data_IF_229256460095
#
_entry.id   IF_229256460095
#
_cell.length_a   1.000
_cell.length_b   1.000
_cell.length_c   1.000
_cell.angle_alpha   90.00
_cell.angle_beta   90.00
_cell.angle_gamma   90.00
#
_symmetry.space_group_name_H-M   'P 1'
#
loop_
_entity.id
_entity.type
_entity.pdbx_description
1 polymer ?
#
# COMPACT_ATOMS: atom_id res chain seq x y z
N UNK A 1 -28.42 -3.38 10.59
CA UNK A 1 -27.73 -3.53 12.57
C UNK A 1 -28.59 -4.51 12.87
N UNK A 2 -27.79 -5.36 13.68
CA UNK A 2 -29.01 -6.52 14.43
C UNK A 2 -30.15 -5.46 15.63
N UNK A 3 -31.26 -5.52 15.36
CA UNK A 3 -32.17 -4.62 16.41
C UNK A 3 -31.93 -5.29 17.72
N UNK A 4 -32.09 -4.76 18.65
CA UNK A 4 -32.17 -4.82 20.41
C UNK A 4 -32.90 -5.87 20.75
N UNK A 5 -33.45 -6.66 19.94
CA UNK A 5 -34.37 -7.54 20.20
C UNK A 5 -33.51 -9.01 19.52
N UNK A 6 -32.66 -9.08 18.12
CA UNK A 6 -31.60 -9.78 17.89
C UNK A 6 -30.89 -10.02 18.35
N UNK A 7 -29.91 -9.45 19.50
CA UNK A 7 -28.88 -9.35 20.63
C UNK A 7 -29.69 -10.00 22.01
N UNK A 8 -30.62 -10.29 21.73
CA UNK A 8 -30.82 -11.01 23.22
C UNK A 8 -30.39 -12.28 23.13
N UNK A 9 -29.75 -13.08 23.53
CA UNK A 9 -28.90 -14.41 24.04
C UNK A 9 -30.13 -14.82 24.99
N UNK A 10 -30.44 -16.24 24.81
CA UNK A 10 -31.21 -16.90 25.15
C UNK A 10 -30.73 -17.78 25.65
N UNK A 11 -30.77 -18.45 27.05
CA UNK A 11 -29.42 -19.30 28.03
C UNK A 11 -30.62 -20.31 27.40
N UNK A 12 -29.39 -21.45 27.63
CA UNK A 12 -29.85 -22.90 27.06
C UNK A 12 -29.09 -24.13 28.08
N UNK A 13 -29.62 -25.01 28.16
CA UNK A 13 -28.83 -26.03 29.09
C UNK A 13 -28.27 -27.22 28.10
N UNK A 14 -26.89 -27.30 28.41
CA UNK A 14 -26.19 -28.30 27.25
C UNK A 14 -26.09 -30.08 28.35
N UNK A 15 -26.34 -31.03 27.81
CA UNK A 15 -26.18 -32.24 27.98
C UNK A 15 -25.42 -32.38 29.55
N UNK A 16 -24.27 -31.62 29.44
CA UNK A 16 -23.52 -31.62 30.38
C UNK A 16 -24.11 -31.26 32.24
N UNK A 17 -25.60 -30.65 31.68
CA UNK A 17 -26.35 -29.82 32.54
C UNK A 17 -25.86 -27.99 32.91
N UNK A 18 -24.86 -27.78 32.52
CA UNK A 18 -24.25 -26.06 32.15
C UNK A 18 -24.98 -25.59 31.65
N UNK A 19 -25.43 -24.26 31.84
CA UNK A 19 -25.88 -23.14 31.08
C UNK A 19 -24.91 -22.32 29.96
N UNK A 20 -25.67 -22.33 28.53
CA UNK A 20 -24.64 -21.62 27.56
C UNK A 20 -25.17 -20.86 27.27
N UNK A 21 -24.65 -19.80 26.04
CA UNK A 21 -25.09 -19.01 25.02
C UNK A 21 -24.22 -19.00 24.18
N UNK A 22 -24.53 -18.63 22.68
CA UNK A 22 -24.24 -18.18 21.39
C UNK A 22 -24.43 -16.54 20.86
N UNK A 23 -24.47 -15.76 21.73
CA UNK A 23 -25.14 -14.60 20.84
C UNK A 23 -24.32 -14.27 19.49
N UNK A 24 -25.50 -13.69 18.62
CA UNK A 24 -25.03 -12.84 17.49
C UNK A 24 -24.42 -11.69 18.33
N UNK A 25 -23.24 -11.43 17.65
CA UNK A 25 -22.72 -9.96 18.42
C UNK A 25 -22.10 -9.11 17.17
N UNK A 26 -22.65 -9.47 15.70
CA UNK A 26 -22.39 -8.70 14.77
C UNK A 26 -21.68 -9.50 13.78
N UNK A 27 -20.89 -8.98 12.45
CA UNK A 27 -20.03 -9.88 11.78
C UNK A 27 -18.53 -8.70 11.91
N UNK A 28 -17.45 -9.94 11.80
CA UNK A 28 -15.79 -9.68 11.97
C UNK A 28 -15.89 -8.51 10.93
N UNK A 29 -15.55 -7.65 10.96
CA UNK A 29 -15.45 -6.30 10.07
C UNK A 29 -14.33 -6.76 9.19
N UNK A 30 -13.16 -7.44 9.45
CA UNK A 30 -12.02 -7.62 8.76
C UNK A 30 -12.84 -8.71 7.37
N UNK A 31 -13.13 -9.68 8.07
CA UNK A 31 -13.01 -11.50 7.68
C UNK A 31 -14.69 -11.29 7.13
N UNK A 32 -15.66 -10.39 7.56
CA UNK A 32 -17.00 -10.69 7.33
C UNK A 32 -17.74 -12.03 7.68
N UNK A 33 -17.08 -12.66 8.83
CA UNK A 33 -17.88 -13.53 9.37
C UNK A 33 -18.59 -13.56 10.61
N UNK A 34 -19.74 -14.29 10.87
CA UNK A 34 -20.40 -13.89 11.71
C UNK A 34 -20.05 -13.96 13.19
N UNK A 35 -20.17 -13.10 14.17
CA UNK A 35 -19.28 -13.15 15.45
C UNK A 35 -20.14 -13.90 16.38
N UNK A 36 -20.05 -15.18 16.52
CA UNK A 36 -20.72 -15.88 18.23
C UNK A 36 -20.10 -16.34 18.76
N UNK A 37 -19.87 -15.53 19.91
CA UNK A 37 -18.54 -15.89 21.31
C UNK A 37 -19.85 -17.41 21.64
N UNK A 38 -19.06 -18.39 22.62
CA UNK A 38 -19.94 -19.04 23.32
C UNK A 38 -18.99 -18.56 24.91
N UNK A 39 -19.96 -19.23 25.93
CA UNK A 39 -19.79 -18.99 27.05
C UNK A 39 -20.28 -19.68 27.63
N UNK A 40 -20.52 -20.80 29.04
CA UNK A 40 -21.11 -21.50 29.33
C UNK A 40 -21.06 -20.99 30.97
N UNK A 41 -21.85 -21.02 31.73
CA UNK A 41 -21.97 -20.76 33.17
C UNK A 41 -22.04 -21.73 33.66
N UNK A 42 -22.13 -22.27 35.21
CA UNK A 42 -22.54 -23.60 35.85
C UNK A 42 -23.87 -23.88 36.13
N UNK A 43 -23.90 -25.30 36.51
CA UNK A 43 -25.00 -26.07 36.43
C UNK A 43 -26.12 -26.33 37.50
N UNK A 44 -24.93 -25.29 38.47
CA UNK A 44 -26.21 -24.71 39.80
C UNK A 44 -26.57 -23.74 39.79
N UNK A 45 -26.31 -22.52 38.83
CA UNK A 45 -27.24 -21.77 38.49
C UNK A 45 -28.76 -21.79 37.82
N UNK A 46 -29.69 -20.84 38.99
CA UNK A 46 -31.19 -21.11 38.35
C UNK A 46 -31.01 -20.40 36.28
N UNK A 47 -31.89 -20.69 36.21
CA UNK A 47 -31.64 -20.38 34.72
C UNK A 47 -32.32 -18.94 34.81
N UNK A 48 -32.84 -18.12 35.86
CA UNK A 48 -33.13 -16.68 35.66
C UNK A 48 -31.42 -15.88 36.25
N UNK A 49 -31.01 -16.86 37.12
CA UNK A 49 -29.63 -16.07 37.21
C UNK A 49 -28.48 -16.11 36.21
N UNK A 50 -28.26 -17.26 35.43
CA UNK A 50 -27.85 -17.74 33.99
C UNK A 50 -28.21 -16.58 33.29
N UNK A 51 -29.28 -15.91 33.11
CA UNK A 51 -29.98 -14.89 31.68
C UNK A 51 -29.25 -13.97 32.19
N UNK A 52 -29.53 -13.45 34.01
CA UNK A 52 -29.07 -12.14 34.20
C UNK A 52 -27.27 -11.99 33.98
N UNK A 53 -26.23 -13.52 34.42
CA UNK A 53 -25.04 -13.83 34.07
C UNK A 53 -24.84 -13.16 32.76
N UNK A 54 -25.85 -13.72 31.84
CA UNK A 54 -25.64 -14.11 29.96
C UNK A 54 -25.63 -12.73 29.46
N UNK A 55 -27.17 -11.62 30.33
CA UNK A 55 -27.13 -10.00 29.89
C UNK A 55 -25.91 -9.29 29.63
N UNK A 56 -25.43 -9.18 31.28
CA UNK A 56 -23.84 -8.63 31.65
C UNK A 56 -23.16 -8.65 30.95
N UNK A 57 -22.68 -10.34 30.52
CA UNK A 57 -21.69 -10.67 29.27
C UNK A 57 -22.05 -9.90 28.03
N UNK A 58 -23.19 -9.71 27.72
CA UNK A 58 -23.63 -9.47 26.36
C UNK A 58 -23.40 -7.57 25.87
N UNK A 59 -23.58 -7.11 27.29
CA UNK A 59 -23.35 -5.55 28.08
C UNK A 59 -22.08 -5.55 27.25
N UNK A 60 -21.35 -6.17 27.86
CA UNK A 60 -19.92 -5.86 27.54
C UNK A 60 -19.33 -5.32 26.50
N UNK A 61 -20.21 -5.89 25.08
CA UNK A 61 -19.62 -5.82 23.53
C UNK A 61 -20.11 -4.54 22.97
N UNK A 62 -19.44 -4.08 23.02
CA UNK A 62 -19.52 -2.26 22.67
C UNK A 62 -20.27 -2.36 20.86
N UNK A 63 -21.55 -2.18 21.26
CA UNK A 63 -22.61 -2.03 19.44
C UNK A 63 -21.90 -1.26 18.47
N UNK A 64 -21.37 -1.79 16.96
CA UNK A 64 -20.91 -1.23 16.22
C UNK A 64 -21.53 0.11 16.25
N UNK A 65 -21.83 1.02 16.39
CA UNK A 65 -22.06 2.01 15.84
C UNK A 65 -22.51 1.96 14.13
N UNK A 66 -23.90 2.60 14.10
CA UNK A 66 -24.26 2.89 12.76
C UNK A 66 -23.01 3.34 11.73
N UNK A 67 -22.58 2.77 11.21
CA UNK A 67 -21.48 3.30 10.24
C UNK A 67 -21.88 4.90 9.35
N UNK A 68 -21.70 6.13 9.88
CA UNK A 68 -21.58 7.41 8.67
C UNK A 68 -20.44 7.02 8.09
N UNK A 69 -20.63 7.52 6.53
CA UNK A 69 -19.87 7.10 5.38
C UNK A 69 -18.55 8.47 5.77
N UNK A 70 -19.13 9.02 6.45
CA UNK A 70 -17.94 10.21 5.95
C UNK A 70 -16.54 9.98 7.08
N UNK A 71 -17.12 8.99 8.37
CA UNK A 71 -16.47 8.63 8.96
C UNK A 71 -15.27 7.06 9.03
N UNK A 72 -15.30 6.78 7.44
CA UNK A 72 -14.43 5.30 7.05
C UNK A 72 -13.43 5.83 6.63
N UNK A 73 -12.88 4.64 7.29
CA UNK A 73 -11.03 4.90 6.87
C UNK A 73 -10.92 4.76 5.44
N UNK A 74 -11.36 4.57 4.52
CA UNK A 74 -10.73 4.75 3.01
C UNK A 74 -11.51 6.27 2.65
N UNK A 75 -12.74 6.28 3.25
CA UNK A 75 -12.91 8.12 3.01
C UNK A 75 -11.42 9.25 3.96
N UNK A 76 -10.97 8.66 5.02
CA UNK A 76 -10.07 9.72 5.80
C UNK A 76 -9.09 9.49 4.86
N UNK A 77 -8.46 8.22 4.30
CA UNK A 77 -7.21 8.30 3.39
C UNK A 77 -7.58 9.05 1.98
N UNK A 78 -8.39 8.70 1.42
CA UNK A 78 -9.04 9.68 0.40
C UNK A 78 -8.51 11.48 0.35
N UNK A 79 -9.09 11.50 1.79
CA UNK A 79 -8.98 13.12 1.97
C UNK A 79 -7.57 13.21 1.84
N UNK A 80 -6.99 12.55 2.87
CA UNK A 80 -5.36 12.76 3.22
C UNK A 80 -4.38 12.65 1.34
N UNK A 81 -5.06 11.80 0.98
CA UNK A 81 -3.95 12.04 -0.50
C UNK A 81 -3.98 12.90 -1.35
N UNK A 82 -5.48 13.12 -1.47
CA UNK A 82 -6.00 14.42 -1.66
C UNK A 82 -5.76 15.82 -1.45
N UNK A 83 -5.31 15.80 -0.10
CA UNK A 83 -4.64 17.33 0.47
C UNK A 83 -3.31 17.36 -0.40
N UNK A 84 -3.33 18.62 -1.07
CA UNK A 84 -1.89 19.44 -1.25
C UNK A 84 -0.96 19.52 -0.10
N UNK A 85 -1.70 19.78 1.05
CA UNK A 85 -0.66 20.63 2.18
C UNK A 85 0.58 19.22 2.35
N UNK A 86 -0.55 17.57 2.29
CA UNK A 86 0.23 16.75 2.59
C UNK A 86 1.81 16.77 1.79
N UNK A 87 2.33 17.45 0.53
CA UNK A 87 3.07 17.62 -0.21
C UNK A 87 3.31 16.26 -1.08
N UNK A 88 2.38 15.13 -1.57
CA UNK A 88 2.81 14.05 -2.33
C UNK A 88 2.96 14.28 -3.21
N UNK A 89 3.79 13.50 -3.85
CA UNK A 89 3.97 13.32 -5.66
C UNK A 89 2.93 12.84 -6.23
N UNK A 90 2.64 13.30 -7.50
CA UNK A 90 1.64 12.46 -8.24
C UNK A 90 1.74 11.10 -8.63
N UNK A 91 2.82 10.28 -8.61
CA UNK A 91 3.28 9.18 -8.70
C UNK A 91 2.45 8.68 -6.87
N UNK A 92 2.84 9.08 -6.06
CA UNK A 92 2.47 8.79 -4.88
C UNK A 92 1.14 8.40 -4.63
N UNK A 93 0.45 9.76 -5.20
CA UNK A 93 -0.86 9.48 -5.31
C UNK A 93 -1.97 8.55 -5.72
N UNK A 94 -1.10 8.46 -7.04
CA UNK A 94 -1.64 7.15 -7.67
C UNK A 94 -1.44 6.18 -7.07
N UNK A 95 -0.25 5.46 -6.68
CA UNK A 95 -0.06 4.53 -6.08
C UNK A 95 -1.21 4.04 -4.28
N UNK A 96 -1.05 5.26 -3.77
CA UNK A 96 -1.93 5.50 -2.51
C UNK A 96 -3.56 5.21 -2.86
N UNK A 97 -3.93 5.47 -4.09
CA UNK A 97 -5.36 5.67 -4.42
C UNK A 97 -5.43 3.86 -4.65
N UNK A 98 -4.83 3.29 -5.56
CA UNK A 98 -4.38 2.25 -5.76
C UNK A 98 -4.66 1.21 -4.60
N UNK A 99 -4.07 1.38 -3.83
CA UNK A 99 -3.82 0.60 -2.40
C UNK A 99 -5.01 0.82 -1.67
N UNK A 100 -5.65 2.00 -1.40
CA UNK A 100 -6.89 1.97 -0.36
C UNK A 100 -7.76 1.55 -1.29
N UNK A 101 -8.06 1.30 -3.11
CA UNK A 101 -9.04 0.18 -3.68
C UNK A 101 -8.70 -1.23 -3.45
N UNK A 102 -7.95 -1.24 -3.59
CA UNK A 102 -7.37 -2.60 -3.42
C UNK A 102 -7.00 -3.54 -2.35
N UNK A 103 -6.50 -3.01 -1.86
CA UNK A 103 -5.90 -3.20 -0.52
C UNK A 103 -6.83 -2.81 1.11
N UNK A 104 -7.29 -1.84 0.97
CA UNK A 104 -7.63 -1.07 2.71
C UNK A 104 -9.21 -1.08 2.31
N UNK A 105 -9.74 -0.83 0.95
CA UNK A 105 -11.30 -1.06 1.34
C UNK A 105 -11.76 -2.06 1.23
N UNK A 106 -11.04 -3.93 0.52
CA UNK A 106 -11.30 -5.01 0.93
C UNK A 106 -11.57 -5.37 2.25
N UNK A 107 -10.60 -4.82 2.96
CA UNK A 107 -10.28 -5.23 4.47
C UNK A 107 -10.92 -4.35 5.70
N UNK A 108 -10.36 -3.49 5.73
CA UNK A 108 -10.56 -2.00 7.15
C UNK A 108 -11.13 -1.20 6.72
N UNK A 109 -11.37 -0.70 5.04
CA UNK A 109 -11.88 0.45 4.66
C UNK A 109 -13.49 1.26 4.96
N UNK A 110 -14.13 0.27 5.24
CA UNK A 110 -15.48 0.24 6.03
C UNK A 110 -15.45 0.83 7.48
N UNK A 111 -14.27 0.26 8.36
CA UNK A 111 -14.08 0.55 9.62
C UNK A 111 -13.85 2.00 9.78
N UNK A 112 -15.05 2.82 10.98
CA UNK A 112 -14.56 4.20 11.05
C UNK A 112 -13.59 4.73 11.88
N UNK A 113 -12.39 5.24 11.20
CA UNK A 113 -10.99 5.80 11.66
C UNK A 113 -10.50 6.00 13.18
N UNK A 114 -11.81 6.12 14.02
CA UNK A 114 -11.89 6.56 15.14
C UNK A 114 -12.00 5.35 15.88
N UNK A 115 -12.40 4.40 15.50
CA UNK A 115 -12.76 3.50 15.90
C UNK A 115 -11.85 1.69 15.13
N UNK A 116 -10.65 2.18 14.79
CA UNK A 116 -9.93 1.47 14.07
C UNK A 116 -8.95 0.81 15.25
N UNK A 117 -8.71 -0.57 15.02
CA UNK A 117 -7.61 -0.79 16.46
C UNK A 117 -6.67 -1.25 15.70
N UNK A 118 -5.30 -1.39 16.54
CA UNK A 118 -4.55 -1.76 16.10
C UNK A 118 -4.35 -3.33 15.36
N UNK A 119 -5.25 -4.20 16.26
CA UNK A 119 -5.44 -5.55 15.82
C UNK A 119 -6.25 -5.65 15.08
N UNK A 120 -7.06 -5.10 13.85
CA UNK A 120 -7.98 -4.70 13.05
C UNK A 120 -6.80 -4.39 11.57
N UNK A 121 -5.57 -3.70 11.59
CA UNK A 121 -4.55 -3.53 10.80
C UNK A 121 -3.84 -4.39 10.69
N UNK A 122 -3.59 -5.17 11.57
CA UNK A 122 -2.63 -6.49 11.82
C UNK A 122 -3.42 -7.55 11.20
N UNK A 123 -4.65 -8.19 11.56
CA UNK A 123 -5.77 -9.01 10.82
C UNK A 123 -5.87 -8.49 9.41
N UNK A 124 -6.04 -7.66 9.01
CA UNK A 124 -5.87 -6.89 7.34
C UNK A 124 -4.61 -7.33 6.85
N UNK A 125 -3.12 -7.00 7.59
CA UNK A 125 -2.14 -7.66 6.52
C UNK A 125 -1.83 -9.03 6.96
N UNK A 126 -2.43 -9.82 7.41
CA UNK A 126 -2.57 -11.05 7.77
C UNK A 126 -3.27 -11.52 6.65
N UNK A 127 -4.60 -11.27 6.64
CA UNK A 127 -5.12 -11.07 5.30
C UNK A 127 -5.08 -11.32 3.70
N UNK A 128 -4.28 -10.00 3.48
CA UNK A 128 -3.30 -9.71 2.33
C UNK A 128 -2.19 -10.44 2.23
N UNK A 129 -1.33 -11.13 3.22
CA UNK A 129 0.03 -12.00 3.05
C UNK A 129 -0.48 -13.41 3.11
N UNK A 130 -2.22 -13.63 3.35
CA UNK A 130 -2.03 -15.01 3.30
C UNK A 130 -2.67 -15.62 1.80
N UNK A 131 -1.85 -16.72 1.20
CA UNK A 131 -2.41 -17.47 -0.18
C UNK A 131 -3.51 -17.59 -0.86
N UNK A 132 -4.18 -16.53 -1.35
CA UNK A 132 -5.42 -16.58 -2.02
C UNK A 132 -4.89 -17.31 -3.60
N UNK A 133 -5.25 -18.51 -3.90
CA UNK A 133 -5.44 -19.05 -4.89
C UNK A 133 -3.52 -19.20 -5.53
N UNK A 134 -2.94 -19.61 -4.65
CA UNK A 134 -1.29 -20.06 -4.09
C UNK A 134 -0.49 -19.06 -4.28
N UNK A 135 -0.60 -17.75 -4.30
CA UNK A 135 -0.19 -16.25 -4.39
C UNK A 135 -0.82 -15.47 -3.01
N UNK A 136 -0.27 -15.30 -2.39
CA UNK A 136 -0.51 -13.83 -1.25
C UNK A 136 0.29 -12.73 -2.04
N UNK A 137 -0.18 -11.38 -1.71
CA UNK A 137 0.82 -10.35 -1.33
C UNK A 137 1.88 -10.40 -0.83
N UNK A 138 2.99 -9.55 -1.96
CA UNK A 138 4.32 -9.66 -1.10
C UNK A 138 4.30 -8.79 0.15
N UNK A 139 5.32 -8.74 0.87
CA UNK A 139 5.28 -7.82 2.39
C UNK A 139 5.49 -6.41 1.63
N UNK A 140 6.34 -6.02 1.21
CA UNK A 140 7.04 -4.99 0.16
C UNK A 140 5.90 -4.51 -0.27
N UNK A 141 4.89 -5.56 -0.60
CA UNK A 141 3.29 -4.03 -1.73
C UNK A 141 2.74 -3.82 0.20
N UNK A 142 2.21 -5.04 0.60
CA UNK A 142 1.89 -4.29 2.13
C UNK A 142 2.31 -3.35 2.85
N UNK A 143 3.46 -3.44 2.57
CA UNK A 143 4.73 -2.18 3.58
C UNK A 143 4.45 -0.85 3.00
N UNK A 144 3.48 -0.61 1.79
CA UNK A 144 3.21 0.35 0.69
C UNK A 144 1.58 1.20 1.79
N UNK A 145 0.73 -0.03 2.07
CA UNK A 145 -0.35 0.15 2.67
C UNK A 145 -0.22 0.82 3.93
N UNK A 146 0.78 0.09 5.14
CA UNK A 146 1.36 0.48 6.09
C UNK A 146 2.12 1.87 6.06
N UNK A 147 2.89 2.38 5.14
CA UNK A 147 3.30 3.72 4.97
C UNK A 147 2.13 4.64 5.00
N UNK A 148 1.33 4.57 3.88
CA UNK A 148 0.07 5.27 3.89
C UNK A 148 -0.79 5.40 5.05
N UNK A 149 -1.26 4.35 6.12
CA UNK A 149 -2.14 4.48 6.78
C UNK A 149 -0.75 5.14 8.20
N UNK A 150 0.30 5.28 8.34
CA UNK A 150 1.15 5.47 8.88
C UNK A 150 1.18 7.09 8.53
N UNK A 151 1.60 7.58 7.73
CA UNK A 151 1.23 9.07 7.36
C UNK A 151 -0.20 9.28 7.79
N UNK A 152 -1.28 8.93 7.08
CA UNK A 152 -2.52 9.41 7.66
C UNK A 152 -2.59 9.65 9.05
N UNK A 153 -2.33 8.52 9.98
CA UNK A 153 -2.45 8.68 11.32
C UNK A 153 -1.22 9.67 12.25
N UNK A 154 -0.45 9.94 11.11
CA UNK A 154 0.87 10.78 11.94
C UNK A 154 -0.04 12.21 11.78
N UNK A 155 -0.16 12.76 10.78
CA UNK A 155 -1.09 13.77 10.18
C UNK A 155 -1.82 13.78 10.89
N UNK A 156 -3.14 12.92 11.39
CA UNK A 156 -4.26 13.53 11.53
C UNK A 156 -4.95 12.83 13.37
N UNK A 157 -3.90 12.14 13.77
CA UNK A 157 -3.82 11.68 14.76
C UNK A 157 -3.96 12.57 16.16
N UNK A 158 -3.71 13.70 15.98
CA UNK A 158 -4.18 15.05 16.90
C UNK A 158 -5.62 15.46 16.70
N UNK A 159 -6.24 14.99 15.50
CA UNK A 159 -7.66 15.37 15.76
C UNK A 159 -8.12 14.06 16.03
N UNK A 160 -7.44 12.87 15.75
CA UNK A 160 -8.70 11.33 16.04
C UNK A 160 -8.52 11.63 17.42
N UNK A 161 -7.59 11.77 17.91
CA UNK A 161 -7.29 11.47 19.33
C UNK A 161 -5.96 10.15 19.24
N UNK A 162 -5.77 10.23 19.01
CA UNK A 162 -4.99 8.54 18.98
C UNK A 162 -4.14 8.24 17.54
N UNK A 163 -2.61 8.36 17.74
CA UNK A 163 -2.13 7.37 16.31
C UNK A 163 -2.11 6.01 16.76
N UNK A 164 -2.87 5.15 16.28
CA UNK A 164 -2.73 3.54 16.56
C UNK A 164 -1.14 2.80 15.56
N UNK A 165 -1.05 3.52 14.79
CA UNK A 165 -0.44 2.97 13.80
C UNK A 165 1.59 3.10 14.80
N UNK A 166 1.55 3.39 15.66
CA UNK A 166 2.58 3.51 16.67
C UNK A 166 2.65 2.14 17.55
N UNK A 167 1.95 1.40 17.70
CA UNK A 167 1.46 -0.07 18.39
C UNK A 167 1.34 -1.06 16.96
N UNK A 168 1.03 -0.80 15.91
CA UNK A 168 1.28 -1.91 14.40
C UNK A 168 2.41 -1.75 14.08
N UNK A 169 3.10 -3.42 14.11
CA UNK A 169 4.59 -3.55 13.66
C UNK A 169 4.20 -3.36 12.07
N UNK A 170 5.27 -2.98 11.35
CA UNK A 170 5.45 -2.99 10.14
C UNK A 170 5.70 -4.55 9.80
N UNK A 171 5.06 -4.86 8.31
CA UNK A 171 4.99 -6.20 7.54
C UNK A 171 6.65 -6.53 7.55
N UNK A 172 7.50 -7.74 7.74
CA UNK A 172 8.96 -7.89 7.49
C UNK A 172 9.03 -8.18 5.97
N UNK A 173 9.70 -7.89 5.42
CA UNK A 173 10.26 -7.59 3.34
C UNK A 173 11.41 -8.24 3.94
N UNK A 174 11.53 -9.25 3.42
CA UNK A 174 13.16 -9.81 3.26
C UNK A 174 14.31 -8.58 2.11
N UNK A 175 15.02 -8.30 2.41
CA UNK A 175 16.03 -7.32 1.38
C UNK A 175 15.61 -8.38 0.21
N UNK A 176 15.67 -7.76 -1.21
CA UNK A 176 16.02 -8.67 -2.45
C UNK A 176 17.86 -8.42 -2.94
N UNK A 177 17.99 -9.62 -2.56
CA UNK A 177 19.50 -9.84 -3.21
C UNK A 177 19.39 -8.25 -4.54
N UNK A 178 20.90 -7.65 -4.46
CA UNK A 178 20.68 -7.06 -5.99
C UNK A 178 21.71 -7.26 -6.50
N UNK A 179 20.93 -7.48 -8.07
CA UNK A 179 21.31 -7.82 -8.96
C UNK A 179 22.18 -6.85 -9.64
N UNK A 180 23.44 -7.09 -9.91
CA UNK A 180 24.04 -6.47 -11.17
C UNK A 180 24.85 -7.35 -12.12
N UNK A 181 24.59 -6.72 -13.10
CA UNK A 181 25.40 -7.26 -14.26
C UNK A 181 26.71 -7.67 -14.04
N UNK A 182 27.15 -8.68 -14.91
CA UNK A 182 28.86 -9.08 -14.95
C UNK A 182 29.27 -8.18 -15.96
N UNK A 183 30.41 -7.78 -16.21
CA UNK A 183 31.08 -6.58 -17.12
C UNK A 183 30.69 -7.89 -18.50
N UNK A 184 30.94 -8.92 -18.49
CA UNK A 184 31.02 -9.63 -20.02
C UNK A 184 29.52 -9.25 -20.49
N UNK A 185 28.05 -9.42 -19.58
CA UNK A 185 26.76 -9.18 -19.85
C UNK A 185 26.60 -7.43 -20.02
N UNK A 186 27.62 -6.54 -19.64
CA UNK A 186 27.44 -5.32 -19.43
C UNK A 186 28.10 -4.93 -20.87
N UNK A 187 28.97 -5.80 -21.56
CA UNK A 187 29.76 -5.56 -22.80
C UNK A 187 29.16 -5.49 -23.80
N UNK A 188 28.41 -7.04 -23.46
CA UNK A 188 27.25 -7.79 -24.58
C UNK A 188 25.73 -6.90 -25.04
N UNK A 189 25.28 -6.28 -23.87
CA UNK A 189 24.15 -5.60 -24.08
C UNK A 189 24.75 -4.33 -24.64
N UNK A 190 25.71 -3.43 -24.35
CA UNK A 190 26.38 -2.12 -24.65
C UNK A 190 25.99 -2.15 -26.54
N UNK A 191 27.11 -3.82 -26.81
CA UNK A 191 27.14 -3.88 -27.90
C UNK A 191 26.13 -3.73 -28.62
N UNK A 192 25.39 -4.99 -28.02
CA UNK A 192 23.33 -4.95 -28.49
C UNK A 192 22.59 -3.71 -28.95
N UNK A 193 22.78 -2.57 -27.88
CA UNK A 193 22.53 -1.49 -28.10
C UNK A 193 22.78 -0.89 -29.06
N UNK A 194 24.12 -1.04 -29.22
CA UNK A 194 24.91 0.25 -30.76
C UNK A 194 24.44 -0.15 -31.82
N UNK A 195 24.59 -1.78 -31.99
CA UNK A 195 24.12 -2.57 -33.00
C UNK A 195 22.32 -2.00 -33.74
N UNK A 196 21.62 -1.50 -32.51
CA UNK A 196 20.22 -1.29 -32.43
C UNK A 196 19.94 0.03 -33.19
N UNK A 197 20.82 0.76 -32.22
CA UNK A 197 21.11 2.01 -32.81
C UNK A 197 21.52 2.39 -33.68
N UNK A 198 22.17 1.79 -34.84
CA UNK A 198 22.85 2.26 -36.42
C UNK A 198 21.65 1.56 -37.36
N UNK A 199 20.91 0.77 -36.90
CA UNK A 199 19.64 0.51 -38.07
C UNK A 199 19.21 1.85 -38.65
N UNK A 200 19.27 1.29 -39.66
CA UNK A 200 19.07 2.65 -40.92
C UNK A 200 17.33 2.85 -41.37
N UNK A 201 16.82 1.51 -40.95
CA UNK A 201 15.28 1.97 -41.35
C UNK A 201 14.86 3.07 -40.87
N UNK A 202 14.18 3.52 -41.54
CA UNK A 202 12.92 4.90 -41.01
C UNK A 202 11.78 4.44 -40.48
N UNK A 203 11.77 3.26 -40.38
CA UNK A 203 10.19 2.81 -39.84
C UNK A 203 9.69 3.30 -38.24
N UNK A 204 8.66 3.72 -37.89
CA UNK A 204 8.36 4.33 -37.00
C UNK A 204 8.08 2.97 -36.02
N UNK A 205 8.24 1.85 -36.00
CA UNK A 205 8.62 1.17 -35.43
C UNK A 205 10.21 1.11 -35.21
N UNK A 206 11.18 0.89 -36.09
CA UNK A 206 12.38 1.27 -35.89
C UNK A 206 13.16 2.52 -35.21
N UNK A 207 12.25 3.55 -35.48
CA UNK A 207 12.88 4.89 -34.73
C UNK A 207 12.44 4.50 -33.11
N UNK A 208 11.14 4.10 -32.78
CA UNK A 208 11.03 3.47 -31.27
C UNK A 208 12.16 2.71 -30.68
N UNK A 209 12.43 1.64 -31.31
CA UNK A 209 13.72 0.82 -30.82
C UNK A 209 14.45 1.24 -30.40
N UNK A 210 15.48 2.57 -31.51
CA UNK A 210 16.19 3.15 -31.50
C UNK A 210 16.68 3.94 -30.48
N UNK A 211 15.54 4.90 -30.25
CA UNK A 211 15.47 5.75 -28.95
C UNK A 211 15.36 4.57 -27.34
N UNK A 212 14.75 3.96 -27.08
CA UNK A 212 14.79 2.48 -26.23
C UNK A 212 16.58 2.43 -26.66
N UNK A 213 16.97 1.67 -27.66
CA UNK A 213 18.59 1.34 -27.47
C UNK A 213 19.51 2.21 -26.65
N UNK A 214 18.72 3.71 -27.07
CA UNK A 214 19.55 4.97 -26.80
C UNK A 214 19.15 4.84 -25.08
N UNK A 215 18.16 4.92 -24.93
CA UNK A 215 17.99 4.99 -23.13
C UNK A 215 18.51 4.09 -22.23
N UNK A 216 18.66 3.30 -23.16
CA UNK A 216 19.39 1.87 -22.39
C UNK A 216 20.74 2.01 -22.15
N UNK A 217 21.82 2.28 -23.10
CA UNK A 217 22.96 2.64 -23.52
C UNK A 217 23.02 3.92 -22.73
N UNK A 218 22.46 4.53 -22.28
CA UNK A 218 22.76 6.41 -21.54
C UNK A 218 22.85 5.56 -20.04
N UNK A 219 21.32 4.61 -19.61
CA UNK A 219 21.25 4.34 -18.66
C UNK A 219 22.56 3.26 -18.09
N UNK A 220 23.06 2.22 -18.58
CA UNK A 220 24.15 1.47 -18.60
C UNK A 220 24.92 2.33 -18.23
N UNK A 221 25.61 3.65 -19.28
CA UNK A 221 27.15 3.95 -19.18
C UNK A 221 27.27 5.54 -18.06
N UNK A 222 26.09 5.85 -17.40
CA UNK A 222 25.69 7.11 -17.20
C UNK A 222 25.32 6.65 -15.43
N UNK A 223 24.85 5.61 -15.24
CA UNK A 223 24.20 5.04 -13.77
C UNK A 223 22.64 6.21 -13.55
N UNK A 224 22.50 6.83 -14.74
CA UNK A 224 20.90 7.38 -14.50
C UNK A 224 19.45 6.94 -14.53
N UNK A 225 19.08 7.30 -13.63
CA UNK A 225 17.51 6.71 -13.78
C UNK A 225 16.89 6.84 -14.81
N UNK A 226 15.62 5.42 -15.45
CA UNK A 226 15.62 5.81 -16.32
C UNK A 226 14.34 6.57 -16.71
N UNK A 227 13.82 7.41 -15.93
CA UNK A 227 13.11 8.90 -15.53
C UNK A 227 13.95 9.86 -15.52
N UNK A 228 14.79 9.90 -15.34
CA UNK A 228 15.69 10.99 -15.80
C UNK A 228 16.67 10.81 -17.11
N UNK A 229 16.64 9.97 -18.08
CA UNK A 229 17.26 9.73 -19.11
C UNK A 229 16.07 9.85 -20.35
N UNK A 230 14.54 9.41 -19.56
CA UNK A 230 13.89 9.78 -20.33
C UNK A 230 13.02 11.62 -20.39
N UNK A 231 13.50 12.11 -19.42
CA UNK A 231 13.25 13.46 -19.11
C UNK A 231 14.36 14.21 -19.49
N UNK A 232 15.65 13.88 -20.20
CA UNK A 232 16.41 14.54 -20.97
C UNK A 232 15.93 15.83 -22.54
N UNK A 233 16.74 16.52 -21.59
CA UNK A 233 16.46 18.14 -23.17
C UNK A 233 18.13 18.04 -23.47
N UNK A 234 17.80 18.85 -24.96
CA UNK A 234 19.37 18.89 -25.87
C UNK A 234 20.13 19.80 -25.17
N UNK A 235 19.59 20.93 -23.99
CA UNK A 235 20.02 21.69 -23.26
C UNK A 235 20.73 21.05 -22.09
N UNK A 236 20.32 20.25 -21.47
CA UNK A 236 21.17 19.02 -20.59
C UNK A 236 22.38 18.75 -20.70
N UNK A 237 22.75 18.26 -22.31
CA UNK A 237 23.96 18.12 -22.59
C UNK A 237 24.77 19.39 -22.93
N UNK A 238 26.01 19.18 -22.14
CA UNK A 238 26.68 19.97 -21.96
C UNK A 238 27.97 19.76 -22.61
N UNK A 239 28.15 19.56 -23.83
CA UNK A 239 29.03 19.20 -24.86
C UNK A 239 30.59 19.79 -24.30
N UNK A 240 30.93 20.96 -24.27
CA UNK A 240 32.03 21.49 -24.02
C UNK A 240 32.77 20.72 -22.25
N UNK A 241 31.86 20.55 -21.78
CA UNK A 241 32.06 20.10 -20.51
C UNK A 241 32.12 18.46 -20.24
N UNK A 242 32.11 17.55 -21.55
CA UNK A 242 31.69 16.37 -21.27
C UNK A 242 30.90 15.60 -20.39
N UNK A 243 29.82 16.62 -20.10
CA UNK A 243 28.75 16.09 -18.85
C UNK A 243 27.10 16.31 -19.82
N UNK A 244 25.99 15.88 -18.84
CA UNK A 244 24.83 15.72 -18.80
C UNK A 244 24.58 16.53 -17.53
N UNK A 245 23.92 17.70 -17.52
CA UNK A 245 23.07 18.44 -16.63
C UNK A 245 21.82 17.72 -16.11
N UNK A 246 21.43 16.76 -15.20
CA UNK A 246 20.32 15.94 -14.38
C UNK A 246 19.89 16.93 -13.81
N UNK A 247 18.64 17.34 -14.12
CA UNK A 247 17.87 18.43 -13.31
C UNK A 247 16.52 17.99 -13.32
N UNK A 248 15.79 16.98 -14.23
CA UNK A 248 14.58 17.13 -14.13
C UNK A 248 14.72 15.31 -14.68
N UNK A 249 13.28 15.00 -14.35
CA UNK A 249 13.11 13.26 -14.70
C UNK A 249 11.80 13.68 -15.65
N UNK A 250 11.42 12.60 -16.41
CA UNK A 250 9.70 12.51 -17.11
C UNK A 250 9.06 11.72 -15.99
N UNK A 251 7.97 11.80 -16.03
CA UNK A 251 6.97 10.62 -14.98
C UNK A 251 5.58 10.29 -15.52
N UNK A 252 4.96 9.58 -15.67
CA UNK A 252 3.85 9.21 -15.79
C UNK A 252 2.76 9.34 -15.41
N UNK A 253 2.42 10.10 -14.44
CA UNK A 253 0.92 10.12 -14.18
C UNK A 253 1.18 11.04 -13.52
N UNK A 254 0.02 11.89 -13.46
CA UNK A 254 -1.60 11.29 -14.41
C UNK A 254 -1.33 11.23 -15.56
N UNK A 255 -0.55 12.05 -16.36
CA UNK A 255 -0.13 11.71 -17.72
C UNK A 255 1.40 12.20 -17.87
N UNK A 256 1.72 11.50 -19.04
CA UNK A 256 3.28 11.75 -19.25
C UNK A 256 3.78 13.31 -19.22
N UNK A 257 4.63 13.18 -18.43
CA UNK A 257 5.22 14.79 -18.52
C UNK A 257 6.65 15.23 -17.98
N UNK A 258 7.15 15.94 -17.99
CA UNK A 258 8.74 16.19 -17.90
C UNK A 258 8.53 16.94 -16.56
N UNK A 259 9.07 16.28 -15.22
CA UNK A 259 8.93 17.70 -13.83
C UNK A 259 10.52 17.70 -14.11
N UNK A 260 10.67 19.15 -13.81
CA UNK A 260 11.70 20.48 -13.44
C UNK A 260 12.85 19.80 -12.72
N UNK A 261 12.49 18.38 -11.40
CA UNK A 261 13.24 18.11 -10.50
C UNK A 261 13.51 16.75 -10.16
N UNK A 262 14.28 16.04 -10.15
CA UNK A 262 14.83 14.45 -9.76
C UNK A 262 13.94 14.21 -8.35
N UNK A 263 13.56 12.93 -8.46
CA UNK A 263 13.48 11.81 -7.38
C UNK A 263 13.70 12.54 -5.69
N UNK A 264 15.10 12.71 -5.96
CA UNK A 264 16.31 13.63 -4.46
C UNK A 264 15.94 15.28 -4.76
N UNK A 265 15.29 15.76 -5.05
CA UNK A 265 15.13 17.06 -5.40
C UNK A 265 16.41 18.17 -5.72
N UNK A 266 17.48 16.94 -6.36
CA UNK A 266 18.87 17.53 -6.15
C UNK A 266 18.74 17.52 -7.61
N UNK A 267 19.87 18.56 -8.26
CA UNK A 267 20.15 18.80 -9.57
C UNK A 267 21.74 17.72 -9.75
N UNK A 268 22.36 17.20 -10.22
CA UNK A 268 23.81 16.56 -10.48
C UNK A 268 24.47 16.82 -11.94
N UNK A 269 25.40 16.87 -12.07
CA UNK A 269 26.37 16.84 -13.43
C UNK A 269 26.92 14.86 -13.86
N UNK A 270 26.69 14.42 -14.34
CA UNK A 270 27.23 13.05 -14.94
C UNK A 270 27.56 13.48 -16.07
N UNK A 271 28.96 12.71 -15.79
CA UNK A 271 30.46 12.18 -17.19
C UNK A 271 29.68 11.59 -17.76
N UNK A 272 30.04 11.81 -19.05
CA UNK A 272 29.68 11.38 -20.19
C UNK A 272 30.72 10.70 -20.74
N UNK A 273 30.84 9.13 -20.51
CA UNK A 273 31.82 8.64 -20.95
C UNK A 273 32.09 8.45 -22.30
N UNK A 274 33.32 8.25 -22.81
CA UNK A 274 33.97 8.17 -24.74
C UNK A 274 33.27 7.54 -25.08
N UNK A 275 32.84 5.97 -24.82
CA UNK A 275 31.57 5.51 -25.50
C UNK A 275 30.44 5.86 -25.71
N UNK A 276 30.22 7.05 -25.13
CA UNK A 276 28.44 7.84 -25.32
C UNK A 276 29.12 8.77 -26.33
N UNK A 277 29.59 9.57 -26.35
CA UNK A 277 30.33 10.61 -27.32
C UNK A 277 30.65 10.64 -28.71
N UNK A 278 30.84 8.80 -29.05
CA UNK A 278 31.31 8.31 -29.99
C UNK A 278 29.94 8.12 -30.85
#
# INVERSE_FOLDING_TARGET
MPTSSERRAVVQRGEDGRWFARPYMGTDRVTGRRIRPYRSWDAELTREQAQAECDRWVATFIPSSAQDSSKRLSSMLEAYVSDPVNGLADNSVAAYRSVIRTMVEPTIGRIPYDQLQPWDVSAAYRMLLAPRNGKGMSPKTVLVMHALLKGAYRTWGHVIGRDIMLEVPAPRAKPAEPFALSELDADGLSRAMVSAMSSRDATGANIARRSEAMAVFLALHTGMRVGEVCGLQRRDWRRSLHDIHVAGQAVEKPSLHRQPFTKGKRSRNVSIPPAVEA
#
